data_IF_773015872065
#
_entry.id   IF_773015872065
#
_cell.length_a   1.000
_cell.length_b   1.000
_cell.length_c   1.000
_cell.angle_alpha   90.00
_cell.angle_beta   90.00
_cell.angle_gamma   90.00
#
_symmetry.space_group_name_H-M   'P 1'
#
loop_
_entity.id
_entity.type
_entity.pdbx_description
1 polymer ?
#
# COMPACT_ATOMS: atom_id res chain seq x y z
N UNK A 1 -9.59 2.91 -9.75
CA UNK A 1 -8.46 2.54 -8.68
C UNK A 1 -8.64 1.86 -7.41
N UNK A 2 -7.93 1.05 -7.05
CA UNK A 2 -8.20 0.59 -6.24
C UNK A 2 -7.24 0.59 -3.99
N UNK A 3 -8.00 0.61 -3.82
CA UNK A 3 -7.23 0.46 -2.02
C UNK A 3 -6.89 -0.34 -1.97
N UNK A 4 -5.35 -1.20 -1.38
CA UNK A 4 -5.57 -2.50 -1.23
C UNK A 4 -4.50 -2.06 0.22
N UNK A 5 -4.62 -3.41 1.21
CA UNK A 5 -4.16 -3.74 2.27
C UNK A 5 -3.64 -5.27 2.34
N UNK A 6 -2.00 -4.55 2.50
CA UNK A 6 -1.07 -5.77 2.34
C UNK A 6 -0.53 -6.11 3.29
N UNK A 7 -0.80 -7.07 4.40
CA UNK A 7 -0.23 -7.77 5.86
C UNK A 7 0.88 -8.51 5.72
N UNK A 8 1.62 -8.33 7.05
CA UNK A 8 2.77 -8.90 7.02
C UNK A 8 3.14 -9.19 7.91
N UNK A 9 3.56 -10.49 9.02
CA UNK A 9 3.52 -10.49 10.66
C UNK A 9 4.54 -10.25 11.16
N UNK A 10 4.90 -9.14 10.75
CA UNK A 10 6.31 -8.69 11.68
C UNK A 10 5.96 -6.96 11.52
N UNK A 11 6.43 -6.24 12.83
CA UNK A 11 6.28 -5.02 13.05
C UNK A 11 7.09 -4.52 12.36
N UNK A 12 8.17 -4.69 11.40
CA UNK A 12 9.25 -4.02 10.81
C UNK A 12 9.03 -4.67 9.42
N UNK A 13 9.14 -3.45 8.27
CA UNK A 13 9.16 -3.92 7.10
C UNK A 13 10.15 -4.66 6.81
N UNK A 14 10.23 -5.76 6.36
CA UNK A 14 11.45 -6.64 5.46
C UNK A 14 11.60 -5.97 4.18
N UNK A 15 12.57 -7.06 3.58
CA UNK A 15 13.25 -6.92 2.18
C UNK A 15 12.35 -7.97 1.26
N UNK A 16 11.72 -8.52 1.58
CA UNK A 16 10.65 -10.07 0.97
C UNK A 16 9.66 -8.73 0.77
N UNK A 17 9.12 -7.90 1.74
CA UNK A 17 7.53 -7.41 1.56
C UNK A 17 7.81 -5.75 0.55
N UNK A 18 8.69 -5.40 0.56
CA UNK A 18 9.60 -4.40 -0.09
C UNK A 18 9.50 -4.88 -2.00
N UNK A 19 10.44 -5.92 -1.96
CA UNK A 19 10.38 -6.98 -3.23
C UNK A 19 8.80 -6.94 -3.74
N UNK A 20 8.23 -7.43 -3.00
CA UNK A 20 6.43 -7.57 -3.36
C UNK A 20 6.20 -6.58 -3.94
N UNK A 21 6.20 -5.34 -3.22
CA UNK A 21 6.05 -3.94 -3.77
C UNK A 21 6.57 -3.51 -5.24
N UNK A 22 8.00 -3.62 -5.18
CA UNK A 22 8.53 -3.43 -6.29
C UNK A 22 8.37 -4.55 -7.73
N UNK A 23 7.79 -5.68 -7.33
CA UNK A 23 8.05 -6.49 -8.25
C UNK A 23 6.31 -6.14 -8.89
N UNK A 24 5.44 -5.69 -8.17
CA UNK A 24 4.00 -5.27 -8.97
C UNK A 24 4.35 -3.96 -9.50
N UNK A 25 5.26 -3.04 -9.45
CA UNK A 25 5.69 -1.74 -10.03
C UNK A 25 6.28 -2.28 -11.50
N UNK A 26 7.03 -3.27 -11.11
CA UNK A 26 8.13 -3.47 -12.65
C UNK A 26 7.33 -4.38 -13.79
N UNK A 27 6.40 -4.98 -13.08
CA UNK A 27 5.22 -5.70 -14.15
C UNK A 27 4.78 -5.03 -15.52
N UNK A 28 4.34 -3.27 -14.65
CA UNK A 28 3.61 -2.47 -15.35
C UNK A 28 2.31 -3.04 -15.09
N UNK A 29 1.77 -4.22 -14.70
CA UNK A 29 0.74 -4.48 -14.47
C UNK A 29 -0.46 -3.15 -13.67
N UNK A 30 0.55 -2.70 -12.63
CA UNK A 30 0.08 -1.74 -11.26
C UNK A 30 0.46 -0.55 -11.45
N UNK A 31 -0.03 0.69 -11.36
CA UNK A 31 0.60 2.23 -10.78
C UNK A 31 0.23 2.37 -9.68
N UNK A 32 0.94 2.14 -8.77
CA UNK A 32 1.39 3.31 -7.27
C UNK A 32 0.61 4.52 -7.54
N UNK A 33 -0.11 4.92 -6.92
CA UNK A 33 -0.77 6.37 -6.97
C UNK A 33 -0.39 6.80 -5.45
N UNK A 34 -0.49 6.45 -4.63
CA UNK A 34 -0.28 6.57 -2.99
C UNK A 34 -0.04 5.43 -2.24
N UNK A 35 0.50 5.60 -1.33
CA UNK A 35 1.38 4.80 0.01
C UNK A 35 1.51 4.59 1.29
N UNK A 36 0.83 4.14 1.91
CA UNK A 36 1.96 4.27 3.53
C UNK A 36 2.13 2.51 3.87
N UNK A 37 3.30 3.10 5.24
CA UNK A 37 3.13 2.33 5.92
C UNK A 37 2.59 2.12 6.95
N UNK A 38 2.04 0.91 7.50
CA UNK A 38 1.08 0.92 9.01
C UNK A 38 1.88 0.08 9.71
N UNK A 39 1.76 0.50 10.98
CA UNK A 39 1.92 -0.64 11.86
C UNK A 39 1.34 -0.72 13.31
N UNK A 40 0.84 -1.87 13.43
CA UNK A 40 0.35 -2.08 14.71
C UNK A 40 1.22 -3.05 15.53
N UNK A 41 1.50 -2.21 17.17
CA UNK A 41 2.62 -2.83 17.69
C UNK A 41 1.79 -3.77 18.32
N UNK A 42 2.63 -4.19 19.23
CA UNK A 42 2.53 -5.72 20.20
C UNK A 42 1.07 -5.24 21.14
N UNK A 43 1.64 -4.25 21.19
CA UNK A 43 0.65 -3.14 22.34
C UNK A 43 -0.88 -2.84 21.96
N UNK A 44 -1.10 -2.74 20.48
CA UNK A 44 -1.92 -2.37 19.77
C UNK A 44 -1.84 -1.10 19.83
N UNK A 45 -0.82 -0.49 19.99
CA UNK A 45 -0.54 0.72 19.10
C UNK A 45 -0.51 0.70 17.47
N UNK A 46 -1.17 1.74 16.85
CA UNK A 46 -1.35 2.13 15.33
C UNK A 46 -0.43 3.54 15.29
N UNK A 47 0.77 2.79 14.31
CA UNK A 47 1.75 3.77 13.52
C UNK A 47 1.53 3.58 12.41
N UNK A 48 1.79 5.18 11.94
CA UNK A 48 1.51 5.17 9.94
C UNK A 48 3.17 6.35 9.56
N UNK A 49 3.29 5.38 8.78
CA UNK A 49 4.94 6.64 7.74
C UNK A 49 4.66 6.21 6.65
N UNK A 50 4.95 7.52 6.17
CA UNK A 50 5.09 7.63 4.42
C UNK A 50 6.16 6.59 4.35
N UNK A 51 5.88 6.21 2.33
CA UNK A 51 7.21 5.73 1.81
C UNK A 51 8.38 6.61 2.08
N UNK A 52 8.50 7.80 1.86
CA UNK A 52 9.85 8.54 1.79
C UNK A 52 10.39 8.34 3.40
N UNK A 53 9.84 7.73 4.04
CA UNK A 53 10.66 7.30 5.53
C UNK A 53 11.40 6.32 5.32
N UNK A 54 11.29 5.73 4.26
CA UNK A 54 11.51 4.26 4.26
C UNK A 54 12.83 4.05 2.87
N UNK A 55 14.08 3.61 3.17
CA UNK A 55 15.17 4.05 2.20
C UNK A 55 14.86 2.91 1.06
N UNK A 56 14.26 2.45 1.70
CA UNK A 56 13.88 0.83 0.38
C UNK A 56 12.42 1.20 -0.07
N UNK A 57 12.00 2.00 0.37
CA UNK A 57 10.71 2.57 -0.51
C UNK A 57 11.12 4.14 -1.09
N UNK A 58 12.02 4.79 -1.27
CA UNK A 58 11.98 5.74 -1.44
C UNK A 58 11.84 5.78 -2.93
N UNK A 59 11.21 6.52 -4.23
CA UNK A 59 10.72 6.94 -5.25
C UNK A 59 10.14 6.32 -5.54
N UNK A 60 9.62 4.87 -4.50
CA UNK A 60 8.73 4.48 -5.55
C UNK A 60 7.14 4.69 -5.67
N UNK A 61 6.77 6.36 -5.24
CA UNK A 61 5.69 6.56 -5.74
C UNK A 61 6.19 8.03 -6.52
N UNK A 62 5.64 7.57 -7.82
CA UNK A 62 6.20 8.47 -9.09
C UNK A 62 5.86 9.84 -8.91
N UNK A 63 6.67 10.83 -8.90
CA UNK A 63 6.14 12.28 -9.27
C UNK A 63 5.87 12.91 -7.47
N UNK A 64 6.17 13.77 -7.78
CA UNK A 64 5.90 15.03 -6.40
C UNK A 64 4.86 15.02 -5.83
N UNK A 65 3.77 15.19 -6.59
CA UNK A 65 2.54 15.35 -6.25
C UNK A 65 1.72 13.81 -6.16
N UNK A 66 2.16 12.62 -5.73
CA UNK A 66 1.22 11.60 -5.39
C UNK A 66 0.28 12.61 -4.76
N UNK A 67 -1.14 12.07 -4.95
CA UNK A 67 -2.51 11.94 -4.55
C UNK A 67 -2.15 11.74 -2.89
N UNK A 68 -2.46 12.12 -1.95
CA UNK A 68 -2.02 11.90 -0.42
C UNK A 68 -3.99 11.03 -0.52
N UNK A 69 -4.11 10.60 -1.03
CA UNK A 69 -5.79 9.42 -0.98
C UNK A 69 -5.85 8.87 0.06
N UNK A 70 -4.99 8.24 1.04
CA UNK A 70 -4.81 7.40 2.12
C UNK A 70 -4.83 8.48 3.37
N UNK A 71 -5.99 8.45 4.25
CA UNK A 71 -6.49 9.63 5.01
C UNK A 71 -6.20 8.36 6.57
N UNK A 72 -6.34 9.44 7.70
CA UNK A 72 -6.21 8.87 8.91
C UNK A 72 -7.21 7.68 8.99
N UNK A 73 -8.27 7.74 8.82
CA UNK A 73 -9.86 7.01 8.69
C UNK A 73 -9.48 5.41 7.93
N UNK A 74 -8.45 5.56 6.90
CA UNK A 74 -8.09 4.40 6.14
C UNK A 74 -7.27 4.13 7.01
N UNK A 75 -6.35 4.49 7.50
CA UNK A 75 -5.63 3.85 8.40
C UNK A 75 -6.01 2.62 9.31
N UNK A 76 -6.68 3.39 9.91
CA UNK A 76 -7.81 2.72 11.10
C UNK A 76 -8.32 1.58 10.39
N UNK A 77 -8.85 1.73 9.77
CA UNK A 77 -10.18 0.95 9.20
C UNK A 77 -8.91 -0.42 8.92
N UNK A 78 -7.90 -0.25 8.62
CA UNK A 78 -6.70 -0.97 8.14
C UNK A 78 -6.06 -1.82 8.94
N UNK A 79 -6.11 -1.10 9.93
CA UNK A 79 -5.52 -1.69 10.84
C UNK A 79 -6.53 -2.28 12.05
N UNK A 80 -8.07 -2.02 12.20
CA UNK A 80 -8.64 -3.28 12.53
C UNK A 80 -8.62 -4.51 11.93
N UNK A 81 -8.10 -4.52 10.49
CA UNK A 81 -7.74 -5.83 9.78
C UNK A 81 -6.71 -6.44 10.03
N UNK A 82 -5.42 -5.91 11.03
CA UNK A 82 -4.36 -6.38 11.73
C UNK A 82 -3.77 -6.70 12.89
N UNK A 83 -3.39 -7.96 13.27
CA UNK A 83 -3.28 -8.47 13.78
C UNK A 83 -1.87 -7.84 14.85
N UNK A 84 -1.82 -7.99 16.42
CA UNK A 84 -0.77 -7.10 16.76
C UNK A 84 0.46 -7.54 16.64
N UNK A 85 1.19 -6.59 16.35
CA UNK A 85 2.39 -7.07 16.05
C UNK A 85 2.90 -7.30 14.79
N UNK A 86 2.16 -6.55 13.90
CA UNK A 86 2.32 -6.72 12.21
C UNK A 86 2.30 -5.68 11.78
N UNK A 87 2.71 -5.76 10.09
CA UNK A 87 2.66 -4.27 9.67
C UNK A 87 2.06 -4.93 8.12
N UNK A 88 1.41 -3.34 7.48
CA UNK A 88 1.18 -3.25 6.52
C UNK A 88 1.03 -2.80 5.49
N UNK A 89 1.71 -2.68 4.18
CA UNK A 89 1.46 -1.95 3.12
C UNK A 89 0.40 -1.28 2.41
N UNK A 90 0.03 -0.11 2.55
CA UNK A 90 -1.55 0.34 2.38
C UNK A 90 -1.05 0.86 0.76
N UNK A 91 -2.04 1.06 -0.21
CA UNK A 91 -1.55 1.09 -1.43
C UNK A 91 -2.74 1.41 -2.20
N UNK A 92 -2.97 2.91 -2.55
CA UNK A 92 -4.05 2.78 -4.05
C UNK A 92 -3.35 3.05 -5.40
N UNK A 93 -3.96 2.26 -6.04
CA UNK A 93 -3.35 1.41 -7.24
C UNK A 93 -4.35 1.60 -8.36
N UNK A 94 -4.09 1.61 -9.54
CA UNK A 94 -4.66 1.64 -11.00
C UNK A 94 -4.66 0.45 -11.47
N UNK A 95 -5.17 -0.67 -12.25
CA UNK A 95 -5.20 -1.79 -12.67
C UNK A 95 -4.58 -2.67 -11.70
N UNK A 96 -5.14 -3.05 -10.89
CA UNK A 96 -4.85 -4.21 -9.94
C UNK A 96 -5.45 -5.45 -10.52
N UNK A 97 -3.92 -6.45 -10.73
CA UNK A 97 -4.44 -7.98 -10.82
C UNK A 97 -4.24 -9.00 -9.64
N UNK A 98 -5.72 -8.88 -8.94
CA UNK A 98 -5.46 -9.66 -7.40
C UNK A 98 -4.80 -11.27 -7.49
N UNK A 99 -5.05 -11.66 -8.37
CA UNK A 99 -4.20 -13.20 -8.45
C UNK A 99 -2.82 -12.78 -8.49
N UNK A 100 -2.16 -11.85 -9.35
CA UNK A 100 -1.16 -11.73 -9.39
C UNK A 100 -0.07 -11.34 -8.36
N UNK A 101 -0.83 -9.98 -7.33
CA UNK A 101 -0.45 -9.35 -6.32
C UNK A 101 -0.83 -10.24 -4.94
N UNK A 102 -1.78 -10.88 -5.42
CA UNK A 102 -1.85 -11.92 -3.99
C UNK A 102 -0.60 -13.25 -3.64
N UNK A 103 -0.48 -13.70 -5.81
CA UNK A 103 1.16 -14.88 -5.30
C UNK A 103 2.52 -14.00 -4.85
N UNK A 104 2.59 -12.58 -5.30
CA UNK A 104 3.70 -12.27 -4.82
C UNK A 104 3.73 -11.93 -3.64
N UNK A 105 2.78 -11.46 -2.61
CA UNK A 105 2.64 -11.19 -1.27
C UNK A 105 2.58 -12.49 -0.34
N UNK A 106 1.60 -13.63 -0.82
CA UNK A 106 2.36 -14.99 -0.04
C UNK A 106 3.25 -15.28 -0.24
N UNK A 107 4.28 -15.39 -1.61
CA UNK A 107 5.34 -15.07 -1.33
C UNK A 107 6.43 -14.17 -0.62
N UNK A 108 6.31 -13.58 -0.17
CA UNK A 108 7.07 -12.63 0.96
C UNK A 108 6.58 -12.99 2.56
N UNK A 109 5.27 -13.93 2.64
CA UNK A 109 4.98 -13.92 3.83
C UNK A 109 3.91 -12.97 4.48
N UNK A 110 3.37 -12.32 3.33
CA UNK A 110 2.26 -11.71 3.64
C UNK A 110 0.63 -11.91 2.57
N UNK A 111 -0.42 -11.49 2.81
CA UNK A 111 -1.54 -11.88 2.84
C UNK A 111 -2.22 -10.35 2.38
N UNK A 112 -3.43 -10.12 1.27
CA UNK A 112 -4.40 -9.40 1.09
C UNK A 112 -5.18 -9.57 2.06
N UNK A 113 -5.22 -8.09 3.18
CA UNK A 113 -6.70 -8.09 4.03
C UNK A 113 -7.76 -7.60 3.71
N UNK A 114 -7.77 -6.82 2.60
CA UNK A 114 -8.66 -5.68 2.42
C UNK A 114 -8.31 -5.03 0.72
N UNK A 115 -9.79 -4.95 0.29
CA UNK A 115 -9.42 -4.17 -1.40
C UNK A 115 -10.89 -3.39 -1.15
N UNK A 116 -11.06 -2.13 -1.74
CA UNK A 116 -12.09 -1.39 -2.02
C UNK A 116 -11.43 -0.40 -2.99
N UNK A 117 -12.69 -0.34 -4.17
CA UNK A 117 -12.49 0.23 -5.45
C UNK A 117 -13.09 1.91 -4.89
N UNK A 118 -12.02 2.54 -5.29
CA UNK A 118 -12.06 4.25 -5.07
C UNK A 118 -13.30 4.69 -6.06
N UNK A 119 -14.39 5.07 -6.02
CA UNK A 119 -15.12 5.91 -7.25
C UNK A 119 -14.37 7.06 -8.09
N UNK A 120 -14.83 7.49 -8.67
CA UNK A 120 -13.83 8.19 -9.88
C UNK A 120 -13.93 9.77 -9.25
N UNK A 121 -15.19 9.95 -8.75
CA UNK A 121 -15.47 11.14 -8.21
C UNK A 121 -14.58 11.21 -6.98
N UNK A 122 -14.28 10.57 -6.22
CA UNK A 122 -13.11 10.72 -5.40
C UNK A 122 -11.71 11.00 -5.44
N UNK A 123 -11.34 10.64 -6.82
CA UNK A 123 -9.94 10.60 -7.18
C UNK A 123 -9.56 12.15 -7.66
N UNK A 124 -8.26 12.82 -6.83
CA UNK A 124 -8.12 14.08 -7.81
C UNK A 124 -7.46 14.07 -8.83
N UNK A 125 -8.26 15.19 -10.00
CA UNK A 125 -7.89 15.21 -10.95
C UNK A 125 -6.02 15.95 -10.97
N UNK A 126 -5.45 14.80 -12.14
CA UNK A 126 -4.23 15.68 -11.69
C UNK A 126 -4.00 15.70 -13.56
N UNK A 127 -3.80 17.14 -13.91
CA UNK A 127 -3.94 17.38 -15.45
C UNK A 127 -2.07 16.67 -16.23
N UNK A 128 -1.61 16.88 -15.40
CA UNK A 128 -0.11 16.07 -15.83
C UNK A 128 -0.30 14.76 -15.85
N UNK A 129 -1.12 13.44 -15.21
CA UNK A 129 -1.56 12.41 -15.77
C UNK A 129 -2.14 12.63 -16.40
N UNK A 130 -2.88 13.22 -17.29
CA UNK A 130 -3.72 13.28 -18.26
C UNK A 130 -4.60 12.46 -18.23
N UNK A 131 -5.11 12.19 -17.15
CA UNK A 131 -6.29 11.15 -16.45
C UNK A 131 -5.69 9.92 -17.12
N UNK A 132 -6.39 9.52 -16.12
CA UNK A 132 -6.17 8.06 -16.18
C UNK A 132 -7.79 7.27 -17.03
#
# INVERSE_FOLDING_TARGET
>A
MEFIVLAFPEEQLRVPAVEAVMGLRKTGVVRLIDGLVATKTASGEVLAAEFDEFVELHGLLTGRDAARLIGPEDVQEAADLLERGSCALLLVVEHVWAEDAAVAVRAAGGRIVGSVRIPPDRVPVDPRAGVV
#
